data_IF_213003505049
#
_entry.id   IF_213003505049
#
_cell.length_a   1.000
_cell.length_b   1.000
_cell.length_c   1.000
_cell.angle_alpha   90.00
_cell.angle_beta   90.00
_cell.angle_gamma   90.00
#
_symmetry.space_group_name_H-M   'P 1'
#
loop_
_entity.id
_entity.type
_entity.pdbx_description
1 polymer ?
#
# COMPACT_ATOMS: atom_id res chain seq x y z
N UNK A 1 -27.61 15.85 18.93
CA UNK A 1 -28.00 14.78 19.75
C UNK A 1 -27.16 14.69 21.39
N UNK A 2 -28.18 14.45 22.27
CA UNK A 2 -28.30 14.66 23.83
C UNK A 2 -27.81 13.13 24.01
N UNK A 3 -26.25 12.87 23.88
CA UNK A 3 -26.22 10.74 24.43
C UNK A 3 -26.33 11.14 25.70
N UNK A 4 -27.14 10.54 26.49
CA UNK A 4 -26.93 10.43 27.87
C UNK A 4 -25.81 9.64 28.42
N UNK A 5 -24.99 9.55 29.67
CA UNK A 5 -24.21 8.93 30.28
C UNK A 5 -24.17 7.58 30.41
N UNK A 6 -24.94 6.45 29.57
CA UNK A 6 -25.41 5.16 29.89
C UNK A 6 -25.49 4.47 28.84
N UNK A 7 -25.78 4.52 27.52
CA UNK A 7 -26.16 4.13 26.65
C UNK A 7 -25.37 3.63 25.85
N UNK A 8 -25.10 2.09 25.57
CA UNK A 8 -24.45 1.16 24.56
C UNK A 8 -24.89 1.73 23.11
N UNK A 9 -23.62 2.32 22.79
CA UNK A 9 -23.60 2.59 21.78
C UNK A 9 -24.74 2.25 20.36
N UNK A 10 -25.94 2.59 19.73
CA UNK A 10 -26.69 2.37 19.18
C UNK A 10 -26.06 1.83 17.90
N UNK A 11 -25.38 2.25 17.24
CA UNK A 11 -24.80 1.92 16.11
C UNK A 11 -23.84 1.34 16.29
N UNK A 12 -23.25 0.45 15.48
CA UNK A 12 -22.30 -0.54 15.45
C UNK A 12 -21.50 -0.41 13.35
N UNK A 13 -20.54 -0.24 13.96
CA UNK A 13 -19.71 -0.10 12.75
C UNK A 13 -18.80 -1.06 12.48
N UNK A 14 -19.00 -1.77 11.01
CA UNK A 14 -17.60 -2.82 11.17
C UNK A 14 -17.03 -2.16 9.81
N UNK A 15 -15.64 -2.10 9.74
CA UNK A 15 -14.88 -1.68 8.72
C UNK A 15 -14.01 -2.58 8.24
N UNK A 16 -13.52 -2.84 7.11
CA UNK A 16 -12.61 -3.79 6.30
C UNK A 16 -12.11 -2.69 5.65
N UNK A 17 -10.74 -2.21 5.60
CA UNK A 17 -9.47 -1.28 4.83
C UNK A 17 -9.66 -1.31 3.44
N UNK A 18 -9.34 -0.24 2.51
CA UNK A 18 -8.92 -1.02 1.13
C UNK A 18 -7.74 -1.62 0.61
N UNK A 19 -7.30 -2.95 0.83
CA UNK A 19 -6.10 -3.10 0.38
C UNK A 19 -5.48 -3.11 -1.21
N UNK A 20 -4.39 -2.44 -1.69
CA UNK A 20 -3.76 -1.72 -2.57
C UNK A 20 -3.09 -2.75 -2.60
N UNK A 21 -3.41 -3.00 -3.80
CA UNK A 21 -1.73 -4.49 -4.48
C UNK A 21 -0.26 -3.54 -5.92
N UNK A 22 0.60 -3.51 -5.44
CA UNK A 22 1.46 -3.21 -6.69
C UNK A 22 2.11 -4.25 -7.41
N UNK A 23 1.95 -4.46 -8.33
CA UNK A 23 2.69 -5.02 -8.88
C UNK A 23 4.26 -5.02 -9.06
N UNK A 24 4.84 -5.60 -8.70
CA UNK A 24 6.29 -5.74 -7.96
C UNK A 24 7.50 -5.85 -9.05
N UNK A 25 7.01 -6.93 -10.10
CA UNK A 25 7.75 -7.27 -11.30
C UNK A 25 7.55 -5.75 -12.24
N UNK A 26 6.14 -5.58 -12.56
CA UNK A 26 6.22 -4.09 -13.82
C UNK A 26 7.05 -2.96 -12.75
N UNK A 27 7.11 -2.72 -11.82
CA UNK A 27 7.97 -1.62 -10.96
C UNK A 27 9.40 -1.75 -11.24
N UNK A 28 9.92 -3.37 -11.05
CA UNK A 28 11.32 -3.70 -11.35
C UNK A 28 11.42 -3.58 -12.94
N UNK A 29 10.82 -3.52 -13.57
CA UNK A 29 11.04 -3.39 -15.27
C UNK A 29 11.26 -2.69 -15.77
N UNK A 30 10.66 -1.05 -15.18
CA UNK A 30 9.89 0.31 -15.29
C UNK A 30 11.70 0.87 -14.91
N UNK A 31 12.08 0.47 -13.60
CA UNK A 31 13.16 0.69 -13.12
C UNK A 31 14.59 0.39 -14.26
N UNK A 32 14.47 -0.78 -14.38
CA UNK A 32 15.15 -0.91 -15.03
C UNK A 32 15.28 -1.21 -16.39
N UNK A 33 14.39 -0.52 -17.11
CA UNK A 33 14.17 0.31 -18.38
C UNK A 33 15.22 1.77 -18.63
N UNK A 34 14.36 2.17 -17.22
CA UNK A 34 15.14 3.61 -16.74
C UNK A 34 16.73 3.98 -16.81
N UNK A 35 17.06 2.41 -15.61
CA UNK A 35 18.58 2.38 -15.76
C UNK A 35 19.28 2.12 -16.83
N UNK A 36 18.80 1.29 -17.57
CA UNK A 36 19.37 0.72 -18.96
C UNK A 36 20.02 -0.52 -18.56
N UNK A 37 19.36 -1.34 -18.29
CA UNK A 37 19.66 -2.96 -17.23
C UNK A 37 18.55 -3.83 -17.34
N UNK A 38 19.20 -5.02 -17.27
CA UNK A 38 17.84 -6.28 -17.23
C UNK A 38 17.54 -6.31 -16.59
N UNK A 39 16.10 -6.50 -16.38
CA UNK A 39 14.90 -6.58 -14.84
C UNK A 39 15.42 -7.67 -14.10
N UNK A 40 15.93 -8.65 -13.91
CA UNK A 40 16.89 -9.50 -13.25
C UNK A 40 17.89 -8.43 -12.51
N UNK A 41 18.25 -7.80 -12.83
CA UNK A 41 19.63 -7.20 -11.83
C UNK A 41 18.97 -5.79 -10.95
N UNK A 42 17.12 -5.56 -11.19
CA UNK A 42 16.92 -4.81 -10.54
C UNK A 42 16.39 -5.75 -9.63
N UNK A 43 16.77 -5.45 -8.15
CA UNK A 43 15.56 -6.35 -7.20
C UNK A 43 14.70 -5.30 -6.80
N UNK A 44 13.76 -6.09 -6.54
CA UNK A 44 12.65 -5.70 -6.00
C UNK A 44 12.20 -5.68 -4.68
N UNK A 45 11.96 -5.37 -3.96
CA UNK A 45 11.69 -5.49 -2.46
C UNK A 45 10.08 -4.98 -1.88
N UNK A 46 9.45 -5.61 -1.27
CA UNK A 46 7.82 -5.31 -0.83
C UNK A 46 8.06 -5.40 0.42
N UNK A 47 7.81 -3.95 1.31
CA UNK A 47 7.77 -3.79 2.68
C UNK A 47 6.36 -4.25 4.07
N UNK A 48 5.56 -4.79 2.54
CA UNK A 48 4.27 -5.04 3.19
C UNK A 48 3.99 -6.41 3.01
N UNK A 49 2.79 -6.99 2.56
CA UNK A 49 2.72 -9.00 2.32
C UNK A 49 2.79 -8.99 0.57
N UNK A 50 3.99 -9.90 0.56
CA UNK A 50 4.46 -10.45 -0.89
C UNK A 50 3.14 -11.68 -0.83
N UNK A 51 2.37 -11.48 -2.53
CA UNK A 51 1.51 -12.68 -2.58
C UNK A 51 2.47 -12.90 -3.59
N UNK A 52 3.10 -13.77 -4.29
CA UNK A 52 3.91 -14.70 -4.96
C UNK A 52 5.47 -14.99 -4.72
N UNK A 53 6.44 -15.20 -5.56
CA UNK A 53 7.40 -15.93 -5.24
C UNK A 53 8.60 -14.85 -4.49
N UNK A 54 8.84 -15.42 -3.50
CA UNK A 54 10.07 -14.92 -2.84
C UNK A 54 10.85 -15.43 -2.66
N UNK A 55 12.45 -14.56 -2.85
CA UNK A 55 13.45 -14.91 -2.88
C UNK A 55 14.16 -14.97 -1.74
N UNK A 56 13.92 -15.04 -1.08
CA UNK A 56 14.25 -15.13 0.50
C UNK A 56 13.42 -15.76 1.40
N UNK A 57 13.39 -15.51 2.51
CA UNK A 57 12.70 -15.72 3.93
C UNK A 57 11.48 -15.62 4.06
N UNK A 58 10.52 -16.21 4.00
CA UNK A 58 9.04 -15.79 3.89
C UNK A 58 8.42 -15.73 5.23
N UNK A 59 7.91 -14.85 6.16
CA UNK A 59 7.54 -14.82 7.42
C UNK A 59 5.66 -14.30 7.55
N UNK A 60 5.30 -15.28 7.16
CA UNK A 60 3.86 -15.25 7.52
C UNK A 60 2.82 -16.32 6.55
N UNK A 61 3.07 -17.14 6.32
CA UNK A 61 1.75 -18.10 5.43
C UNK A 61 2.66 -18.42 4.00
N UNK A 62 4.03 -19.26 4.50
CA UNK A 62 4.35 -20.29 3.44
C UNK A 62 3.46 -20.94 3.49
N UNK A 63 2.86 -21.34 2.07
CA UNK A 63 2.13 -22.83 1.54
C UNK A 63 2.72 -23.91 1.70
N UNK A 64 2.91 -24.80 2.58
CA UNK A 64 3.37 -25.84 3.12
C UNK A 64 3.82 -26.96 1.69
N UNK A 65 4.78 -26.90 1.41
CA UNK A 65 5.12 -27.53 -0.12
C UNK A 65 6.89 -27.13 -0.28
N UNK A 66 7.33 -26.57 0.27
CA UNK A 66 9.07 -26.30 0.11
C UNK A 66 9.96 -25.69 1.60
N UNK A 67 10.46 -26.63 1.95
CA UNK A 67 10.87 -26.62 3.60
C UNK A 67 11.67 -24.74 3.67
N UNK A 68 11.50 -24.38 4.66
CA UNK A 68 12.32 -23.10 4.97
C UNK A 68 13.87 -22.86 4.63
N UNK A 69 14.34 -22.87 3.69
CA UNK A 69 15.69 -23.03 3.20
C UNK A 69 15.73 -21.60 2.04
N UNK A 70 16.08 -20.96 2.38
CA UNK A 70 16.69 -20.22 1.03
C UNK A 70 16.87 -20.74 -0.06
N UNK A 71 15.42 -20.61 -1.52
CA UNK A 71 15.07 -20.74 -2.41
C UNK A 71 13.41 -20.48 -2.48
N UNK A 72 13.69 -19.65 -3.33
CA UNK A 72 12.16 -19.13 -4.19
C UNK A 72 10.92 -19.93 -4.54
N UNK A 73 10.17 -19.77 -2.92
CA UNK A 73 9.31 -20.59 -2.48
C UNK A 73 7.92 -19.49 -2.84
N UNK A 74 6.53 -20.06 -2.95
CA UNK A 74 5.14 -19.09 -2.73
C UNK A 74 4.99 -18.44 -1.53
N UNK A 75 5.18 -17.24 -1.27
CA UNK A 75 4.48 -16.50 -0.32
C UNK A 75 3.72 -16.02 -0.05
N UNK A 76 2.76 -15.90 0.72
CA UNK A 76 1.67 -15.24 0.98
C UNK A 76 2.15 -14.19 2.13
N UNK A 77 2.77 -13.65 2.35
CA UNK A 77 3.29 -12.92 3.94
C UNK A 77 4.66 -12.09 3.31
N UNK A 78 5.12 -11.43 4.60
CA UNK A 78 6.27 -10.89 4.72
C UNK A 78 7.47 -11.58 3.65
N UNK A 79 7.76 -10.80 2.74
CA UNK A 79 9.24 -11.68 2.12
C UNK A 79 10.62 -10.59 2.57
N UNK A 80 11.55 -11.77 3.00
CA UNK A 80 12.65 -10.87 3.80
C UNK A 80 13.78 -11.29 2.24
N UNK A 81 13.34 -10.55 1.21
CA UNK A 81 14.82 -10.72 -0.13
C UNK A 81 13.33 -9.90 -1.06
N UNK A 82 13.75 -10.64 -2.62
CA UNK A 82 13.31 -10.28 -3.72
C UNK A 82 11.94 -11.22 -3.76
N UNK A 83 10.86 -10.03 -4.01
CA UNK A 83 9.49 -10.32 -4.19
C UNK A 83 9.48 -10.33 -5.64
N UNK A 84 8.86 -11.25 -6.30
CA UNK A 84 7.94 -11.57 -7.39
C UNK A 84 6.74 -11.58 -7.26
N UNK A 85 6.03 -10.57 -7.94
CA UNK A 85 4.68 -10.71 -7.76
C UNK A 85 4.02 -9.39 -7.58
N UNK A 86 2.43 -9.70 -6.10
CA UNK A 86 2.09 -8.55 -5.99
C UNK A 86 2.30 -8.26 -4.69
N UNK A 87 2.36 -6.53 -4.08
CA UNK A 87 2.89 -6.38 -2.72
C UNK A 87 1.58 -5.75 -2.16
N UNK A 88 1.21 -5.89 -1.28
CA UNK A 88 0.22 -4.93 -0.46
C UNK A 88 1.04 -3.84 0.58
N UNK A 89 1.39 -2.79 0.45
CA UNK A 89 2.29 -1.77 0.96
C UNK A 89 3.22 -0.72 -0.41
N UNK A 90 4.53 -0.76 -0.24
CA UNK A 90 5.56 -0.54 -1.16
C UNK A 90 6.50 -1.25 -1.40
N UNK A 91 6.14 -1.50 -3.06
CA UNK A 91 7.00 -1.59 -3.56
C UNK A 91 9.11 -0.90 -3.55
N UNK A 92 9.89 -1.69 -3.28
CA UNK A 92 11.25 -1.10 -3.23
C UNK A 92 12.13 -1.29 -4.50
N UNK A 93 12.82 -0.57 -5.00
CA UNK A 93 13.61 -1.14 -6.16
C UNK A 93 15.23 -0.28 -6.22
N UNK A 94 16.63 -2.01 -6.41
CA UNK A 94 17.32 -1.36 -6.60
C UNK A 94 17.97 -0.54 -7.92
N UNK A 95 17.55 1.10 -7.82
CA UNK A 95 17.97 1.52 -8.97
C UNK A 95 18.37 3.02 -8.45
N UNK A 96 19.05 3.97 -9.14
CA UNK A 96 19.41 5.42 -8.72
C UNK A 96 17.68 6.11 -8.51
N UNK A 97 18.35 6.88 -7.73
CA UNK A 97 17.06 7.59 -7.26
C UNK A 97 15.91 8.20 -8.20
N UNK A 98 16.36 8.48 -8.99
CA UNK A 98 15.51 9.18 -10.21
C UNK A 98 14.57 8.25 -10.57
N UNK A 99 15.18 6.72 -11.03
CA UNK A 99 14.68 5.86 -11.37
C UNK A 99 13.83 5.08 -10.91
N UNK A 100 14.19 4.86 -9.52
CA UNK A 100 13.16 5.00 -8.30
C UNK A 100 11.99 5.18 -7.95
N UNK A 101 12.07 6.69 -7.84
CA UNK A 101 11.19 8.09 -8.16
C UNK A 101 10.18 7.82 -9.39
N UNK A 102 10.82 7.24 -10.56
CA UNK A 102 9.47 7.15 -11.85
C UNK A 102 9.34 5.32 -11.56
N UNK A 103 9.71 4.56 -11.39
CA UNK A 103 9.51 3.48 -11.20
C UNK A 103 8.09 3.54 -9.83
N UNK A 104 8.24 3.97 -8.85
CA UNK A 104 7.42 4.07 -7.78
C UNK A 104 6.11 4.67 -8.31
N UNK A 105 5.96 5.77 -9.23
CA UNK A 105 5.26 6.73 -9.17
C UNK A 105 4.01 5.99 -10.48
N UNK A 106 5.07 4.93 -11.37
CA UNK A 106 3.92 4.30 -12.27
C UNK A 106 3.55 3.22 -11.82
N UNK A 107 4.02 2.02 -10.79
CA UNK A 107 3.50 1.43 -10.16
C UNK A 107 2.42 2.17 -9.09
N UNK A 108 2.46 3.42 -8.34
CA UNK A 108 1.18 3.93 -7.98
C UNK A 108 0.17 4.28 -8.87
N UNK A 109 0.39 4.42 -10.25
CA UNK A 109 -0.56 4.69 -10.99
C UNK A 109 -1.33 3.45 -11.78
N UNK A 110 -0.78 2.36 -11.33
CA UNK A 110 -1.02 0.86 -11.92
C UNK A 110 -1.66 0.00 -11.27
N UNK A 111 -1.69 1.28 -9.46
CA UNK A 111 -2.07 -0.12 -8.35
C UNK A 111 -3.50 -0.49 -8.54
N UNK A 112 -3.54 -1.77 -8.28
CA UNK A 112 -4.94 -2.04 -7.76
C UNK A 112 -5.49 -2.33 -6.61
N UNK A 113 -6.45 -1.57 -6.09
CA UNK A 113 -7.25 -1.52 -4.82
C UNK A 113 -8.35 -2.48 -4.67
N UNK A 114 -8.84 -3.04 -3.76
CA UNK A 114 -10.07 -3.58 -3.19
C UNK A 114 -10.63 -2.38 -3.16
N UNK A 115 -12.38 -2.76 -2.72
CA UNK A 115 -13.26 -1.65 -2.04
C UNK A 115 -12.90 -1.65 -0.71
N UNK A 116 -12.57 -0.64 -0.01
CA UNK A 116 -13.60 -0.97 1.49
C UNK A 116 -14.45 -0.84 1.66
N UNK A 117 -15.07 -2.09 2.20
CA UNK A 117 -16.10 -2.75 3.44
C UNK A 117 -16.58 -1.85 4.24
N UNK A 118 -17.21 -0.79 4.06
CA UNK A 118 -17.89 -0.75 5.53
C UNK A 118 -19.98 -0.65 5.87
N UNK A 119 -19.94 -1.60 7.01
CA UNK A 119 -20.84 -2.17 7.27
C UNK A 119 -21.52 -1.33 8.52
N UNK A 120 -22.89 -0.65 8.46
CA UNK A 120 -23.26 -0.13 9.94
C UNK A 120 -24.67 -0.84 9.94
N UNK A 121 -24.67 -1.12 11.35
CA UNK A 121 -25.80 -1.59 11.90
C UNK A 121 -26.28 -0.77 12.72
N UNK A 122 -27.82 -0.61 12.87
CA UNK A 122 -28.10 0.41 13.77
C UNK A 122 -29.26 -0.86 14.87
N UNK A 123 -28.97 -0.37 16.01
CA UNK A 123 -29.62 -0.88 16.93
C UNK A 123 -30.83 0.19 17.14
N UNK A 124 -31.80 -0.45 16.24
CA UNK A 124 -33.42 0.18 16.47
C UNK A 124 -34.48 0.22 17.80
N UNK A 125 -33.78 -0.41 18.83
CA UNK A 125 -34.60 -0.29 19.76
C UNK A 125 -34.12 1.08 20.68
N UNK A 126 -33.27 1.71 20.25
CA UNK A 126 -31.84 2.68 20.69
C UNK A 126 -32.18 3.93 19.95
N UNK A 127 -33.00 4.47 18.97
CA UNK A 127 -33.44 5.58 18.14
C UNK A 127 -34.95 5.90 18.47
N UNK A 128 -34.38 7.10 18.70
CA UNK A 128 -35.98 7.90 18.94
C UNK A 128 -36.74 8.25 17.49
N UNK A 129 -35.94 8.65 16.29
CA UNK A 129 -36.21 8.68 15.29
C UNK A 129 -35.75 7.90 14.19
N UNK A 130 -36.48 6.67 13.83
CA UNK A 130 -35.80 5.42 12.74
C UNK A 130 -35.51 6.51 11.82
N UNK A 131 -36.54 6.64 11.10
CA UNK A 131 -35.90 7.78 9.74
C UNK A 131 -35.04 8.36 9.42
N UNK A 132 -34.64 8.98 10.28
CA UNK A 132 -33.58 10.28 10.29
C UNK A 132 -32.05 9.18 10.43
N UNK A 133 -32.15 8.44 11.19
CA UNK A 133 -31.02 7.47 11.46
C UNK A 133 -30.86 6.90 10.30
N UNK A 134 -31.91 5.54 9.54
CA UNK A 134 -31.58 5.33 8.62
C UNK A 134 -31.38 5.92 7.30
N UNK A 135 -31.67 7.13 7.28
CA UNK A 135 -31.05 8.45 5.69
C UNK A 135 -29.46 8.47 6.69
N UNK A 136 -28.93 8.76 7.70
CA UNK A 136 -27.63 8.67 8.14
C UNK A 136 -27.01 7.51 7.79
N UNK A 137 -27.38 6.49 8.01
CA UNK A 137 -26.66 4.77 7.99
C UNK A 137 -26.14 4.99 6.42
N UNK A 138 -27.53 4.81 5.51
CA UNK A 138 -27.31 4.99 3.87
C UNK A 138 -26.24 5.91 3.66
N UNK A 139 -26.67 7.46 3.66
CA UNK A 139 -25.55 7.86 3.54
C UNK A 139 -23.80 7.92 3.91
N UNK A 140 -23.96 7.26 5.36
CA UNK A 140 -22.74 6.78 5.37
C UNK A 140 -22.07 5.64 5.06
N UNK A 141 -22.87 4.72 4.48
CA UNK A 141 -22.79 3.78 3.49
C UNK A 141 -22.37 3.28 2.26
N UNK A 142 -22.62 4.52 1.80
CA UNK A 142 -22.24 5.49 0.21
C UNK A 142 -21.06 6.20 0.03
N UNK A 143 -20.89 6.92 1.15
CA UNK A 143 -20.13 8.03 0.64
C UNK A 143 -18.70 7.49 1.68
N UNK A 144 -18.38 7.06 2.74
CA UNK A 144 -17.17 6.37 3.46
C UNK A 144 -16.85 5.31 2.88
N UNK A 145 -16.96 4.36 2.31
CA UNK A 145 -15.64 3.92 1.38
C UNK A 145 -15.36 4.46 0.45
N UNK A 146 -15.96 5.41 -1.01
CA UNK A 146 -15.50 6.12 -1.90
C UNK A 146 -14.24 6.65 -1.34
N UNK A 147 -14.35 7.66 0.32
CA UNK A 147 -13.45 8.92 0.78
C UNK A 147 -12.14 7.64 1.26
N UNK A 148 -12.75 6.43 2.53
CA UNK A 148 -11.29 5.11 2.34
C UNK A 148 -10.87 5.12 1.60
N UNK A 149 -11.27 4.74 0.36
CA UNK A 149 -10.42 3.64 -0.93
C UNK A 149 -9.95 5.45 -1.72
N UNK A 150 -9.95 6.65 -1.40
CA UNK A 150 -9.12 7.32 -1.54
C UNK A 150 -7.89 8.05 -1.04
N UNK A 151 -8.23 7.82 0.37
CA UNK A 151 -7.17 7.79 1.16
C UNK A 151 -6.29 6.51 1.11
N UNK A 152 -6.18 5.46 0.55
CA UNK A 152 -5.69 4.46 0.56
C UNK A 152 -4.88 4.32 -0.90
N UNK A 153 -5.37 5.23 -1.93
CA UNK A 153 -4.07 5.07 -2.93
C UNK A 153 -3.36 6.60 -2.67
N UNK A 154 -3.93 7.74 -2.10
CA UNK A 154 -2.72 8.99 -1.33
C UNK A 154 -1.68 8.35 -1.01
N UNK A 155 -1.60 7.37 0.06
CA UNK A 155 -0.37 6.91 0.63
C UNK A 155 0.65 6.65 -0.08
N UNK A 156 0.13 5.65 -1.13
CA UNK A 156 1.79 5.38 -1.48
C UNK A 156 2.12 6.39 -3.01
N UNK A 157 1.04 7.57 -3.10
CA UNK A 157 1.53 8.60 -3.69
C UNK A 157 2.42 9.60 -3.30
N UNK A 158 1.91 10.03 -1.65
CA UNK A 158 3.03 10.68 -0.78
C UNK A 158 4.45 9.73 -0.53
N UNK A 159 4.55 8.78 -0.37
CA UNK A 159 5.70 8.23 -0.67
C UNK A 159 6.61 8.64 -1.40
N UNK A 160 5.97 8.30 -2.70
CA UNK A 160 6.53 8.35 -4.13
C UNK A 160 6.98 10.21 -4.11
N UNK A 161 6.29 10.79 -3.62
CA UNK A 161 6.80 12.70 -3.54
C UNK A 161 7.65 12.90 -2.66
N UNK A 162 7.76 12.15 -1.21
CA UNK A 162 8.63 12.60 -0.56
C UNK A 162 9.78 11.93 -1.40
N UNK A 163 10.05 10.38 -1.16
CA UNK A 163 11.36 10.39 -2.07
C UNK A 163 11.53 10.95 -3.54
N UNK A 164 10.98 11.74 -4.39
CA UNK A 164 11.26 12.81 -5.34
C UNK A 164 11.82 13.95 -4.72
N UNK A 165 11.24 14.56 -4.05
CA UNK A 165 11.88 15.74 -3.04
C UNK A 165 13.14 15.35 -2.52
N UNK A 166 13.27 14.49 -1.81
CA UNK A 166 14.61 14.12 -1.04
C UNK A 166 15.58 13.88 -2.26
N UNK A 167 15.39 13.44 -3.45
CA UNK A 167 16.15 13.24 -4.33
C UNK A 167 16.87 14.48 -4.65
N UNK A 168 15.97 15.24 -5.26
CA UNK A 168 15.98 16.73 -5.75
C UNK A 168 16.92 17.69 -4.49
N UNK A 169 16.27 17.06 -3.20
CA UNK A 169 17.36 18.23 -1.97
C UNK A 169 18.67 17.82 -2.13
N UNK A 170 19.00 16.56 -2.14
CA UNK A 170 20.37 16.04 -2.45
C UNK A 170 21.25 16.49 -3.47
N UNK A 171 20.67 16.77 -4.75
CA UNK A 171 21.35 17.27 -5.69
C UNK A 171 21.66 18.57 -5.69
N UNK A 172 20.57 19.38 -5.04
CA UNK A 172 21.17 20.56 -4.62
C UNK A 172 22.41 20.96 -3.49
N UNK A 173 22.41 20.25 -2.48
CA UNK A 173 23.30 20.25 -1.73
C UNK A 173 24.56 19.52 -2.05
N UNK A 174 24.91 19.11 -3.71
CA UNK A 174 26.15 18.31 -3.90
C UNK A 174 27.20 19.30 -4.46
N UNK A 175 26.20 20.44 -4.74
CA UNK A 175 27.02 21.50 -6.19
C UNK A 175 27.87 21.85 -5.48
N UNK A 176 28.64 22.24 -4.42
CA UNK A 176 29.24 23.20 -3.77
C UNK A 176 30.55 22.98 -3.00
N UNK A 177 31.00 22.04 -4.05
CA UNK A 177 32.35 21.68 -3.27
C UNK A 177 33.11 21.51 -4.48
N UNK A 178 33.54 23.09 -5.31
CA UNK A 178 35.14 23.42 -6.23
C UNK A 178 35.88 22.95 -5.51
N UNK A 179 37.15 22.27 -5.84
CA UNK A 179 38.64 21.93 -5.36
C UNK A 179 39.32 23.68 -6.11
N UNK A 180 39.30 24.48 -5.13
CA UNK A 180 40.71 25.28 -5.33
C UNK A 180 41.68 24.50 -5.02
N UNK A 181 42.37 24.99 -6.27
CA UNK A 181 43.79 24.56 -6.66
C UNK A 181 45.00 25.31 -5.73
#
# INVERSE_FOLDING_TARGET
FKVGPKRKAALKIVYKPAVCKIDVNATAEFAAKCEGKASADVGATCSGKCSGKCDGKCEGGAKAGGGGAAGGGECNGQCKGTCKGECEGHADVKASGQCKAKAQASASAEMKCTEAEFKVTLDAKMVLDKSKAEMVVKALQHGLPKLLSVKARMAPLQAAVETTASTITRRRGGSSAQPTS
#
